data_IF_291665894051
#
_entry.id   IF_291665894051
#
_cell.length_a   1.000
_cell.length_b   1.000
_cell.length_c   1.000
_cell.angle_alpha   90.00
_cell.angle_beta   90.00
_cell.angle_gamma   90.00
#
_symmetry.space_group_name_H-M   'P 1'
#
loop_
_entity.id
_entity.type
_entity.pdbx_description
1 polymer ?
#
# COMPACT_ATOMS: atom_id res chain seq x y z
N UNK A 1 19.15 -19.49 36.64
CA UNK A 1 19.10 -19.94 34.96
C UNK A 1 18.70 -19.21 34.49
N UNK A 2 19.15 -18.47 33.61
CA UNK A 2 17.79 -17.58 32.69
C UNK A 2 18.16 -17.55 31.60
N UNK A 3 16.98 -18.05 30.90
CA UNK A 3 16.44 -18.56 29.31
C UNK A 3 17.15 -17.80 28.05
N UNK A 4 18.17 -18.10 27.59
CA UNK A 4 18.66 -16.92 26.37
C UNK A 4 17.61 -16.63 25.72
N UNK A 5 17.55 -14.89 25.87
CA UNK A 5 16.84 -14.54 25.00
C UNK A 5 17.54 -14.66 23.63
N UNK A 6 16.36 -15.34 22.73
CA UNK A 6 16.46 -15.01 21.49
C UNK A 6 16.75 -13.98 20.55
N UNK A 7 17.71 -14.25 19.70
CA UNK A 7 18.40 -12.91 19.27
C UNK A 7 17.07 -12.18 18.54
N UNK A 8 16.53 -11.06 18.33
CA UNK A 8 15.74 -10.83 17.76
C UNK A 8 15.46 -10.79 16.38
N UNK A 9 14.94 -11.93 15.63
CA UNK A 9 15.48 -11.94 14.09
C UNK A 9 15.38 -10.81 13.68
N UNK A 10 16.11 -10.27 12.19
CA UNK A 10 16.30 -8.90 11.93
C UNK A 10 15.01 -8.45 10.86
N UNK A 11 14.19 -7.54 11.61
CA UNK A 11 12.62 -7.29 10.70
C UNK A 11 13.09 -6.54 9.98
N UNK A 12 12.33 -7.56 8.56
CA UNK A 12 12.57 -7.08 7.07
C UNK A 12 12.01 -5.49 6.98
N UNK A 13 12.11 -4.78 6.16
CA UNK A 13 11.92 -3.36 6.25
C UNK A 13 10.89 -3.46 5.23
N UNK A 14 9.75 -2.49 5.68
CA UNK A 14 8.88 -2.51 5.29
C UNK A 14 8.64 -1.38 3.79
N UNK A 15 7.80 -2.23 2.86
CA UNK A 15 7.43 -1.67 1.82
C UNK A 15 5.40 -2.25 1.85
N UNK A 16 4.83 -1.14 0.93
CA UNK A 16 3.22 -1.04 0.96
C UNK A 16 2.68 -0.03 1.03
N UNK A 17 1.88 0.14 1.30
CA UNK A 17 1.01 1.53 1.84
C UNK A 17 0.57 1.45 3.17
N UNK A 18 0.46 3.08 3.55
CA UNK A 18 -0.18 3.50 4.54
C UNK A 18 -1.33 3.95 4.40
N UNK A 19 -2.12 3.74 4.46
CA UNK A 19 -4.19 4.09 4.62
C UNK A 19 -4.20 5.29 6.06
N UNK A 20 -4.37 6.27 5.99
CA UNK A 20 -5.17 7.59 7.04
C UNK A 20 -6.41 7.64 7.16
N UNK A 21 -6.79 7.53 7.75
CA UNK A 21 -8.14 7.90 7.92
C UNK A 21 -8.35 9.53 9.17
N UNK A 22 -9.90 9.52 8.93
CA UNK A 22 -10.23 11.10 9.26
C UNK A 22 -9.70 10.86 10.85
N UNK A 23 -10.41 9.91 11.67
CA UNK A 23 -10.24 9.74 13.42
C UNK A 23 -9.20 9.19 13.65
N UNK A 24 -7.97 9.44 12.83
CA UNK A 24 -6.44 9.62 12.99
C UNK A 24 -6.27 8.34 13.10
N UNK A 25 -7.05 7.01 12.97
CA UNK A 25 -6.69 5.51 12.96
C UNK A 25 -5.75 5.67 11.80
N UNK A 26 -4.24 5.03 11.43
CA UNK A 26 -3.75 4.46 10.73
C UNK A 26 -4.30 2.77 10.25
N UNK A 27 -3.69 2.50 8.69
CA UNK A 27 -3.84 0.93 8.26
C UNK A 27 -2.86 0.99 7.75
N UNK A 28 -1.67 0.27 8.43
CA UNK A 28 -0.61 -0.24 7.58
C UNK A 28 -1.34 -1.81 6.39
N UNK A 29 -0.42 -1.90 5.58
CA UNK A 29 -0.52 -3.12 4.75
C UNK A 29 0.03 -4.31 5.54
N UNK A 30 -0.47 -5.67 5.00
CA UNK A 30 -0.20 -6.64 5.86
C UNK A 30 -0.45 -7.41 4.65
N UNK A 31 0.60 -8.27 4.46
CA UNK A 31 0.24 -9.37 3.50
C UNK A 31 -0.28 -10.79 3.91
N UNK A 32 -0.58 -11.46 2.87
CA UNK A 32 -1.00 -12.69 3.78
C UNK A 32 -2.09 -12.82 4.51
N UNK A 33 -2.96 -11.82 4.36
CA UNK A 33 -3.84 -11.54 5.59
C UNK A 33 -5.43 -12.47 5.11
N UNK A 34 -6.16 -13.17 6.73
CA UNK A 34 -6.92 -13.63 6.83
C UNK A 34 -7.78 -12.50 6.80
N UNK A 35 -8.91 -12.99 5.77
CA UNK A 35 -10.21 -11.71 6.22
C UNK A 35 -10.73 -12.50 6.77
N UNK A 36 -11.41 -11.91 8.00
CA UNK A 36 -12.59 -12.61 9.04
C UNK A 36 -14.11 -12.39 7.96
N UNK A 37 -14.18 -11.17 7.58
CA UNK A 37 -15.15 -10.63 6.34
C UNK A 37 -15.39 -11.52 5.04
N UNK A 38 -14.85 -11.94 4.71
CA UNK A 38 -14.46 -12.75 3.42
C UNK A 38 -14.33 -14.59 3.70
N UNK A 39 -14.45 -14.53 4.98
CA UNK A 39 -13.71 -15.71 5.54
C UNK A 39 -12.46 -16.56 4.70
N UNK A 40 -12.08 -15.61 4.08
CA UNK A 40 -10.70 -16.13 3.39
C UNK A 40 -9.25 -15.54 3.49
N UNK A 41 -8.27 -16.43 2.88
CA UNK A 41 -6.72 -15.74 2.92
C UNK A 41 -6.86 -14.71 1.90
N UNK A 42 -6.43 -13.57 1.97
CA UNK A 42 -6.37 -13.10 0.82
C UNK A 42 -4.56 -12.23 1.04
N UNK A 43 -4.55 -11.81 -0.61
CA UNK A 43 -3.18 -11.05 -1.01
C UNK A 43 -2.49 -10.31 0.14
N UNK A 44 -3.85 -9.51 0.39
CA UNK A 44 -3.43 -7.89 1.46
C UNK A 44 -4.30 -8.27 2.17
N UNK A 45 -4.76 -7.29 3.29
CA UNK A 45 -5.22 -6.36 4.00
C UNK A 45 -6.55 -5.58 3.22
N UNK A 46 -6.37 -5.46 2.44
CA UNK A 46 -6.91 -3.98 1.22
C UNK A 46 -8.71 -3.93 1.10
N UNK A 47 -8.98 -5.36 1.10
CA UNK A 47 -10.59 -5.35 1.18
C UNK A 47 -11.01 -5.16 2.59
N UNK A 48 -10.40 -4.73 3.35
CA UNK A 48 -10.81 -4.02 4.71
C UNK A 48 -10.84 -2.53 4.29
N UNK A 49 -10.27 -1.68 3.95
CA UNK A 49 -10.70 -0.44 3.47
C UNK A 49 -11.59 0.20 3.23
N UNK A 50 -11.87 1.22 4.24
CA UNK A 50 -13.11 1.99 3.95
C UNK A 50 -12.48 2.95 3.17
N UNK A 51 -12.72 3.19 2.19
CA UNK A 51 -12.03 4.42 0.91
C UNK A 51 -12.51 5.32 1.35
N UNK A 52 -13.98 5.47 1.59
CA UNK A 52 -14.82 6.95 1.85
C UNK A 52 -14.04 7.71 3.03
N UNK A 53 -13.40 6.69 3.73
CA UNK A 53 -12.66 7.76 5.21
C UNK A 53 -11.34 8.25 4.69
N UNK A 54 -11.04 7.96 3.89
CA UNK A 54 -9.21 7.77 3.91
C UNK A 54 -9.02 9.58 3.80
N UNK A 55 -8.05 9.98 4.55
CA UNK A 55 -7.61 11.65 4.44
C UNK A 55 -6.69 11.56 3.93
N UNK A 56 -5.58 10.42 3.55
CA UNK A 56 -3.99 10.27 3.12
C UNK A 56 -3.47 9.05 2.65
N UNK A 57 -3.12 8.97 1.56
CA UNK A 57 -2.63 7.62 1.36
C UNK A 57 -1.32 7.97 1.19
N UNK A 58 -0.41 7.05 1.81
CA UNK A 58 0.98 6.67 1.85
C UNK A 58 1.63 5.58 1.38
N UNK A 59 2.89 5.93 0.17
CA UNK A 59 3.27 4.54 0.05
C UNK A 59 5.00 4.65 0.52
N UNK A 60 5.36 4.04 0.88
CA UNK A 60 6.44 3.43 1.79
C UNK A 60 7.42 2.60 1.21
N UNK A 61 8.87 2.70 1.13
CA UNK A 61 9.61 1.54 0.42
C UNK A 61 10.50 1.21 1.44
N UNK A 62 10.75 0.01 2.11
CA UNK A 62 12.23 -0.06 2.30
C UNK A 62 11.94 0.72 4.03
N UNK A 63 10.89 1.32 4.78
CA UNK A 63 10.64 2.33 5.37
C UNK A 63 10.96 3.44 5.54
N UNK A 64 11.14 3.89 4.25
CA UNK A 64 10.88 5.69 3.68
C UNK A 64 9.99 5.92 3.39
N UNK A 65 9.29 6.59 3.24
CA UNK A 65 7.97 7.36 2.62
C UNK A 65 8.70 8.11 1.11
N UNK A 66 8.13 7.43 0.64
CA UNK A 66 8.10 7.98 -1.07
C UNK A 66 7.05 8.71 -1.42
N UNK A 67 6.08 8.65 -1.33
CA UNK A 67 4.96 9.91 -1.37
C UNK A 67 4.24 9.78 -0.48
N UNK A 68 3.49 10.78 -0.09
CA UNK A 68 1.98 11.10 0.41
C UNK A 68 1.16 11.54 -0.24
N UNK A 69 0.30 11.76 -0.57
CA UNK A 69 -0.95 12.18 -0.98
C UNK A 69 -2.21 12.23 -0.11
N UNK A 70 -2.67 13.47 0.36
CA UNK A 70 -3.49 13.56 1.10
C UNK A 70 -4.79 14.56 0.99
N UNK A 71 -5.68 15.15 1.29
CA UNK A 71 -7.41 15.67 0.95
C UNK A 71 -6.37 17.25 1.68
N UNK A 72 -5.90 17.15 2.21
CA UNK A 72 -5.43 18.69 2.83
C UNK A 72 -4.39 19.39 1.32
N UNK A 73 -3.67 18.33 0.24
CA UNK A 73 -2.88 19.06 -0.55
C UNK A 73 -3.66 19.15 -1.98
N UNK A 74 -5.02 18.14 -2.19
CA UNK A 74 -5.77 17.65 -2.86
C UNK A 74 -7.09 17.96 -2.67
N UNK A 75 -7.62 19.13 -2.29
CA UNK A 75 -9.39 19.05 -1.54
C UNK A 75 -10.31 18.41 -2.64
N UNK A 76 -10.08 18.40 -3.58
CA UNK A 76 -10.97 18.22 -4.76
C UNK A 76 -11.17 16.30 -4.92
N UNK A 77 -10.02 15.78 -4.06
CA UNK A 77 -10.58 13.96 -4.07
C UNK A 77 -11.68 13.23 -3.32
N UNK A 78 -12.72 13.15 -3.63
CA UNK A 78 -13.85 12.31 -3.11
C UNK A 78 -13.87 10.63 -2.47
N UNK A 79 -13.99 10.45 -1.66
CA UNK A 79 -14.26 9.12 -1.13
C UNK A 79 -13.86 8.21 -2.38
N UNK A 80 -14.05 7.77 -3.46
CA UNK A 80 -14.60 7.06 -4.30
C UNK A 80 -12.94 7.41 -5.46
N UNK A 81 -12.69 8.39 -5.38
CA UNK A 81 -11.06 8.47 -6.24
C UNK A 81 -9.72 8.22 -5.99
N UNK A 82 -9.73 7.52 -4.87
CA UNK A 82 -8.70 6.48 -4.22
C UNK A 82 -8.15 5.52 -5.05
N UNK A 83 -6.76 5.84 -5.81
CA UNK A 83 -6.35 4.43 -6.64
C UNK A 83 -5.08 4.05 -5.56
N UNK A 84 -5.26 2.52 -5.23
CA UNK A 84 -3.85 1.98 -5.33
C UNK A 84 -3.99 0.51 -5.62
N UNK A 85 -2.71 0.21 -6.35
CA UNK A 85 -2.46 -1.23 -6.61
C UNK A 85 -1.40 -2.12 -6.39
N UNK A 86 -1.38 -3.11 -7.09
CA UNK A 86 -0.06 -3.89 -7.18
C UNK A 86 0.29 -4.75 -8.67
N UNK A 87 1.53 -4.09 -8.95
CA UNK A 87 1.44 -5.36 -10.44
C UNK A 87 3.03 -5.94 -9.41
N UNK A 88 2.85 -7.53 -10.32
CA UNK A 88 3.65 -8.77 -9.61
C UNK A 88 4.11 -10.08 -10.81
N UNK A 89 4.53 -10.85 -10.35
CA UNK A 89 4.48 -11.79 -11.10
C UNK A 89 4.61 -13.10 -10.06
N UNK A 90 3.93 -14.67 -10.19
CA UNK A 90 4.44 -15.67 -9.64
C UNK A 90 5.78 -16.25 -9.95
N UNK A 91 6.75 -16.39 -9.15
CA UNK A 91 8.13 -16.94 -9.24
C UNK A 91 7.79 -18.67 -9.61
N UNK A 92 7.73 -19.09 -10.76
CA UNK A 92 7.72 -20.74 -11.01
C UNK A 92 8.08 -21.37 -9.75
N UNK A 93 9.92 -20.99 -9.57
CA UNK A 93 11.02 -21.77 -9.55
C UNK A 93 10.36 -21.68 -7.54
N UNK A 94 9.94 -20.59 -7.15
CA UNK A 94 10.35 -20.44 -5.30
C UNK A 94 8.49 -20.45 -5.69
N UNK A 95 7.57 -20.48 -6.16
CA UNK A 95 6.03 -20.10 -5.82
C UNK A 95 5.74 -19.57 -5.32
N UNK A 96 6.27 -18.32 -5.15
CA UNK A 96 6.56 -17.37 -4.36
C UNK A 96 5.94 -15.78 -5.23
N UNK A 97 4.51 -15.03 -4.88
CA UNK A 97 4.56 -13.70 -5.76
C UNK A 97 5.38 -12.68 -5.57
N UNK A 98 6.07 -11.89 -5.98
CA UNK A 98 7.11 -10.90 -6.08
C UNK A 98 6.30 -10.25 -6.56
N UNK A 99 6.45 -8.86 -6.02
CA UNK A 99 5.64 -7.64 -6.36
C UNK A 99 6.69 -7.03 -6.75
N UNK A 100 6.60 -6.21 -8.06
CA UNK A 100 7.26 -5.47 -8.41
C UNK A 100 7.38 -3.88 -8.97
N UNK A 101 6.23 -3.74 -8.54
CA UNK A 101 5.62 -2.22 -8.92
C UNK A 101 4.42 -1.89 -7.25
N UNK A 102 4.27 -1.24 -6.49
CA UNK A 102 3.47 -0.75 -6.09
C UNK A 102 2.74 0.90 -6.57
N UNK A 103 1.71 1.04 -6.76
CA UNK A 103 1.15 2.52 -7.11
C UNK A 103 -0.28 2.93 -5.91
N UNK A 104 0.15 4.10 -6.20
CA UNK A 104 -0.93 5.37 -5.34
C UNK A 104 -1.44 6.05 -6.30
N UNK A 105 -2.67 7.22 -5.82
CA UNK A 105 -3.22 7.99 -7.13
C UNK A 105 -4.47 8.01 -6.76
N UNK A 106 -4.80 8.91 -7.29
CA UNK A 106 -6.48 9.32 -7.45
C UNK A 106 -7.23 9.85 -8.54
N UNK A 107 -8.40 9.91 -8.69
CA UNK A 107 -9.49 10.05 -9.73
C UNK A 107 -9.56 11.93 -9.71
N UNK A 108 -9.27 12.31 -10.58
CA UNK A 108 -10.16 13.63 -10.78
C UNK A 108 -10.19 14.21 -12.46
N UNK A 109 -11.53 14.96 -12.48
CA UNK A 109 -11.76 14.97 -13.73
C UNK A 109 -11.87 14.24 -14.87
N UNK A 110 -12.26 12.77 -14.34
CA UNK A 110 -11.73 12.11 -15.38
C UNK A 110 -10.38 11.35 -15.17
N UNK A 111 -9.62 12.01 -15.01
CA UNK A 111 -8.71 11.46 -15.37
C UNK A 111 -7.56 10.97 -13.92
N UNK A 112 -6.95 9.33 -14.11
CA UNK A 112 -6.25 8.92 -13.04
C UNK A 112 -4.93 9.52 -12.89
N UNK A 113 -4.56 10.21 -11.59
CA UNK A 113 -3.15 10.05 -11.40
C UNK A 113 -2.22 9.12 -10.63
N UNK A 114 -1.73 8.49 -11.08
CA UNK A 114 -0.51 7.42 -10.71
C UNK A 114 0.67 8.22 -10.45
N UNK A 115 1.16 7.56 -8.99
CA UNK A 115 2.79 8.05 -8.91
C UNK A 115 2.65 5.76 -8.47
N UNK A 116 3.86 5.49 -8.96
CA UNK A 116 4.42 4.13 -8.55
C UNK A 116 5.71 4.38 -8.06
N UNK A 117 6.24 3.35 -7.11
CA UNK A 117 7.33 3.11 -6.59
C UNK A 117 7.67 1.81 -7.62
N UNK A 118 9.13 1.49 -8.07
CA UNK A 118 9.73 0.23 -8.44
C UNK A 118 10.24 -0.44 -7.18
N UNK A 119 9.81 -1.37 -6.80
CA UNK A 119 10.62 -2.03 -5.96
C UNK A 119 12.07 -3.07 -5.75
N UNK A 120 12.65 -2.64 -7.01
CA UNK A 120 14.04 -2.94 -7.07
C UNK A 120 14.64 -1.69 -6.90
N UNK A 121 14.57 -0.82 -7.60
CA UNK A 121 15.27 0.58 -7.59
C UNK A 121 14.96 1.75 -6.34
N UNK A 122 13.43 1.19 -6.17
CA UNK A 122 13.16 2.56 -5.24
C UNK A 122 12.40 3.88 -5.32
N UNK A 123 12.78 4.16 -6.84
CA UNK A 123 12.27 5.28 -7.98
C UNK A 123 10.68 5.52 -8.14
N UNK A 124 10.30 6.64 -8.26
CA UNK A 124 9.07 7.05 -8.68
C UNK A 124 8.77 7.23 -9.64
N UNK A 125 8.05 6.85 -10.38
CA UNK A 125 7.37 7.55 -12.02
C UNK A 125 6.07 7.90 -11.28
N UNK A 126 5.62 8.98 -12.11
CA UNK A 126 4.37 9.78 -11.89
C UNK A 126 3.67 9.51 -13.51
N UNK A 127 2.32 9.07 -13.57
CA UNK A 127 1.70 8.87 -14.72
C UNK A 127 0.10 9.26 -14.65
N UNK A 128 -0.11 9.96 -15.81
CA UNK A 128 -1.33 10.43 -15.68
C UNK A 128 -2.35 9.59 -17.70
N UNK A 129 -3.71 9.37 -17.08
CA UNK A 129 -3.92 8.30 -18.20
C UNK A 129 -5.30 8.96 -17.82
N UNK A 130 -6.98 8.62 -18.90
CA UNK A 130 -7.92 9.02 -18.69
C UNK A 130 -8.80 7.18 -17.89
N UNK A 131 -9.32 7.45 -17.39
CA UNK A 131 -10.54 6.55 -16.92
C UNK A 131 -11.09 6.06 -17.47
#
# INVERSE_FOLDING_TARGET
>A
MQSPKNPRRPKKPFTGFIVHYENGKTVRERENYISKKLNKQCATNWAEIDKARIVALELIWKDKSKIKLSKEEYPSIKPGDWYFSHTGYLDMKSRKVVVVKRSIGYIKDGLLHIYSVDEKEGSIKGHVRAV
#
